data_IF_869582989303
#
_entry.id   IF_869582989303
#
_cell.length_a   1.000
_cell.length_b   1.000
_cell.length_c   1.000
_cell.angle_alpha   90.00
_cell.angle_beta   90.00
_cell.angle_gamma   90.00
#
_symmetry.space_group_name_H-M   'P 1'
#
loop_
_entity.id
_entity.type
_entity.pdbx_description
1 polymer ?
#
# COMPACT_ATOMS: atom_id res chain seq x y z
N UNK A 1 44.33 50.20 -22.01
CA UNK A 1 43.39 49.36 -22.65
C UNK A 1 43.37 48.41 -22.05
N UNK A 2 43.45 47.59 -20.77
CA UNK A 2 42.87 46.38 -20.10
C UNK A 2 41.77 45.77 -20.53
N UNK A 3 41.16 45.32 -21.50
CA UNK A 3 39.63 44.40 -21.67
C UNK A 3 39.40 43.42 -20.28
N UNK A 4 38.96 43.60 -18.74
CA UNK A 4 38.71 42.35 -18.48
C UNK A 4 37.57 41.29 -19.07
N UNK A 5 38.07 40.28 -19.09
CA UNK A 5 37.38 38.73 -19.15
C UNK A 5 36.83 38.66 -18.12
N UNK A 6 34.88 38.59 -18.49
CA UNK A 6 33.77 37.58 -17.80
C UNK A 6 34.25 36.08 -17.44
N UNK A 7 34.21 36.29 -16.11
CA UNK A 7 33.62 34.70 -16.05
C UNK A 7 32.87 33.89 -16.03
N UNK A 8 32.94 32.82 -17.27
CA UNK A 8 32.03 31.70 -17.17
C UNK A 8 31.52 31.40 -16.20
N UNK A 9 30.23 30.77 -16.43
CA UNK A 9 29.52 29.65 -15.67
C UNK A 9 29.39 29.67 -14.20
N UNK A 10 28.63 30.45 -13.73
CA UNK A 10 28.07 30.96 -12.62
C UNK A 10 26.83 29.37 -12.77
N UNK A 11 26.68 28.43 -12.41
CA UNK A 11 25.36 27.49 -12.16
C UNK A 11 24.84 27.98 -11.04
N UNK A 12 23.21 28.18 -11.50
CA UNK A 12 22.17 28.49 -10.91
C UNK A 12 21.96 27.36 -10.21
N UNK A 13 21.35 27.50 -9.03
CA UNK A 13 21.25 26.74 -7.58
C UNK A 13 19.89 26.24 -8.08
N UNK A 14 19.75 24.52 -8.60
CA UNK A 14 18.34 23.91 -8.91
C UNK A 14 17.95 24.46 -7.86
N UNK A 15 16.12 25.30 -8.09
CA UNK A 15 15.38 25.58 -7.20
C UNK A 15 14.71 23.98 -6.69
N UNK A 16 15.23 23.08 -5.37
CA UNK A 16 14.71 22.26 -4.97
C UNK A 16 13.00 22.52 -4.91
N UNK A 17 12.42 22.08 -5.25
CA UNK A 17 10.56 22.06 -4.81
C UNK A 17 10.29 21.85 -3.42
N UNK A 18 9.72 22.46 -2.98
CA UNK A 18 9.22 22.34 -1.41
C UNK A 18 8.93 21.42 -1.14
N UNK A 19 9.90 20.48 0.10
CA UNK A 19 8.87 18.99 0.44
C UNK A 19 7.66 19.02 0.98
N UNK A 20 6.90 18.41 0.51
CA UNK A 20 5.59 18.46 1.10
C UNK A 20 5.54 18.03 2.45
N UNK A 21 4.56 19.15 3.26
CA UNK A 21 4.16 18.32 4.66
C UNK A 21 3.98 16.91 4.74
N UNK A 22 3.83 16.49 6.61
CA UNK A 22 3.04 14.90 6.42
C UNK A 22 1.93 15.42 6.08
N UNK A 23 1.25 16.49 6.55
CA UNK A 23 -0.38 17.11 6.52
C UNK A 23 -1.07 16.67 5.19
N UNK A 24 0.11 17.74 3.97
CA UNK A 24 -0.24 17.82 2.88
C UNK A 24 -0.55 16.59 1.99
N UNK A 25 0.79 15.69 2.33
CA UNK A 25 0.90 14.11 1.66
C UNK A 25 -0.37 13.73 1.79
N UNK A 26 -1.07 13.25 3.51
CA UNK A 26 -2.24 12.82 3.50
C UNK A 26 -3.62 13.77 2.89
N UNK A 27 -3.18 14.94 2.53
CA UNK A 27 -4.71 15.03 1.93
C UNK A 27 -4.89 15.15 0.30
N UNK A 28 -3.60 14.80 -0.09
CA UNK A 28 -2.90 14.21 -1.53
C UNK A 28 -3.69 13.05 -1.37
N UNK A 29 -2.88 11.97 -1.21
CA UNK A 29 -3.69 10.92 -0.93
C UNK A 29 -5.47 10.68 -0.47
N UNK A 30 -5.81 10.83 0.24
CA UNK A 30 -7.34 11.06 0.77
C UNK A 30 -8.23 11.53 -0.59
N UNK A 31 -8.01 12.77 -1.31
CA UNK A 31 -8.62 13.21 -2.30
C UNK A 31 -7.99 12.36 -3.32
N UNK A 32 -7.19 11.63 -3.69
CA UNK A 32 -6.89 11.11 -5.12
C UNK A 32 -7.76 9.49 -4.87
N UNK A 33 -7.82 8.77 -3.66
CA UNK A 33 -8.74 7.88 -3.51
C UNK A 33 -10.13 7.99 -3.14
N UNK A 34 -10.60 9.07 -2.52
CA UNK A 34 -12.09 9.06 -2.74
C UNK A 34 -12.26 9.34 -3.93
N UNK A 35 -11.85 10.51 -4.72
CA UNK A 35 -12.20 10.91 -6.16
C UNK A 35 -11.88 9.28 -7.38
N UNK A 36 -11.36 8.65 -6.68
CA UNK A 36 -10.95 7.29 -7.55
C UNK A 36 -12.37 6.02 -7.16
N UNK A 37 -12.30 6.11 -5.89
CA UNK A 37 -13.83 5.83 -5.51
C UNK A 37 -15.30 5.74 -6.24
N UNK A 38 -14.99 7.19 -6.00
CA UNK A 38 -16.38 7.39 -6.82
C UNK A 38 -17.28 7.47 -7.98
N UNK A 39 -15.83 7.33 -8.66
CA UNK A 39 -15.50 6.75 -10.19
C UNK A 39 -15.83 5.22 -10.51
N UNK A 40 -15.84 4.10 -9.03
CA UNK A 40 -15.72 3.25 -9.32
C UNK A 40 -14.81 2.47 -9.58
N UNK A 41 -14.01 2.79 -9.78
CA UNK A 41 -12.30 2.50 -9.98
C UNK A 41 -11.77 2.56 -11.47
N UNK A 42 -12.87 2.83 -12.05
CA UNK A 42 -12.75 3.14 -13.37
C UNK A 42 -11.60 3.36 -14.04
N UNK A 43 -10.88 3.09 -15.26
CA UNK A 43 -9.80 2.96 -15.60
C UNK A 43 -9.07 4.70 -16.08
N UNK A 44 -9.41 5.51 -15.76
CA UNK A 44 -9.36 6.92 -16.79
C UNK A 44 -8.80 7.44 -15.83
N UNK A 45 -8.30 7.25 -14.52
CA UNK A 45 -8.48 7.56 -13.34
C UNK A 45 -6.49 7.67 -12.74
N UNK A 46 -5.91 5.85 -12.83
CA UNK A 46 -5.21 5.58 -11.67
C UNK A 46 -4.23 4.50 -12.32
N UNK A 47 -3.61 4.26 -12.77
CA UNK A 47 -3.07 2.79 -13.40
C UNK A 47 -3.78 2.48 -14.43
N UNK A 48 -3.46 2.60 -15.82
CA UNK A 48 -4.44 1.43 -16.29
C UNK A 48 -3.06 0.33 -16.58
N UNK A 49 -3.66 -0.50 -16.30
CA UNK A 49 -3.38 -2.15 -16.58
C UNK A 49 -3.41 -1.64 -18.06
N UNK A 50 -2.03 -1.83 -18.83
CA UNK A 50 -2.15 -1.45 -19.88
C UNK A 50 -2.86 -2.43 -21.12
N UNK A 51 -3.81 -2.49 -21.79
CA UNK A 51 -4.69 -3.51 -22.00
C UNK A 51 -5.28 -4.61 -21.62
N UNK A 52 -5.42 -4.54 -20.55
CA UNK A 52 -6.00 -5.74 -19.58
C UNK A 52 -6.96 -4.75 -18.45
N UNK A 53 -7.99 -5.91 -17.97
CA UNK A 53 -8.32 -5.42 -16.83
C UNK A 53 -7.97 -5.80 -15.46
N UNK A 54 -8.29 -5.10 -14.31
CA UNK A 54 -7.92 -5.36 -12.80
C UNK A 54 -7.89 -7.53 -12.67
N UNK A 55 -8.79 -7.63 -13.08
CA UNK A 55 -8.92 -9.50 -13.04
C UNK A 55 -8.02 -9.88 -13.79
N UNK A 56 -7.54 -9.70 -15.07
CA UNK A 56 -6.16 -10.02 -15.69
C UNK A 56 -4.78 -9.80 -15.16
N UNK A 57 -4.73 -8.65 -14.58
CA UNK A 57 -3.79 -8.12 -14.18
C UNK A 57 -3.26 -9.10 -12.40
N UNK A 58 -4.51 -9.15 -11.71
CA UNK A 58 -4.40 -9.59 -10.28
C UNK A 58 -4.02 -11.32 -10.55
N UNK A 59 -4.57 -12.31 -11.84
CA UNK A 59 -4.23 -13.39 -12.10
C UNK A 59 -2.64 -13.53 -12.80
N UNK A 60 -2.38 -12.55 -13.40
CA UNK A 60 -1.50 -12.58 -14.39
C UNK A 60 0.15 -12.72 -13.70
N UNK A 61 -0.56 -11.37 -12.71
CA UNK A 61 1.08 -11.26 -11.27
C UNK A 61 1.06 -12.45 -10.05
N UNK A 62 -0.29 -12.97 -10.38
CA UNK A 62 -0.63 -14.31 -8.98
C UNK A 62 -0.50 -13.44 -7.72
N UNK A 63 -1.42 -12.45 -7.85
CA UNK A 63 -1.61 -11.50 -6.83
C UNK A 63 -3.04 -12.36 -5.88
N UNK A 64 -3.72 -12.86 -6.37
CA UNK A 64 -4.87 -13.55 -6.00
C UNK A 64 -5.19 -15.18 -7.30
N UNK A 65 -5.81 -16.11 -6.27
CA UNK A 65 -5.74 -17.33 -7.00
C UNK A 65 -7.37 -17.30 -7.90
N UNK A 66 -7.25 -17.48 -8.74
CA UNK A 66 -8.78 -18.04 -9.55
C UNK A 66 -9.66 -18.47 -8.39
N UNK A 67 -9.31 -18.82 -7.79
CA UNK A 67 -10.51 -19.77 -6.29
C UNK A 67 -10.89 -17.95 -5.13
N UNK A 68 -9.83 -17.93 -5.26
CA UNK A 68 -9.90 -16.22 -4.84
C UNK A 68 -11.05 -15.28 -5.33
N UNK A 69 -10.65 -15.28 -6.44
CA UNK A 69 -11.15 -14.62 -7.51
C UNK A 69 -12.85 -14.35 -7.74
N UNK A 70 -13.26 -16.37 -7.58
CA UNK A 70 -14.65 -16.12 -7.59
C UNK A 70 -15.37 -15.93 -6.46
N UNK A 71 -15.08 -15.63 -5.12
CA UNK A 71 -15.31 -15.31 -4.18
C UNK A 71 -15.74 -13.52 -3.65
N UNK A 72 -14.73 -12.69 -4.88
CA UNK A 72 -14.30 -11.67 -5.05
C UNK A 72 -15.81 -11.03 -5.18
N UNK A 73 -16.52 -9.76 -5.25
CA UNK A 73 -17.65 -8.81 -5.85
C UNK A 73 -16.70 -7.92 -7.22
N UNK A 74 -16.57 -7.77 -8.15
CA UNK A 74 -16.19 -6.83 -8.96
C UNK A 74 -16.03 -5.67 -9.37
N UNK A 75 -16.42 -4.92 -7.94
CA UNK A 75 -16.04 -3.64 -7.63
C UNK A 75 -15.42 -3.80 -6.68
N UNK A 76 -15.26 -4.72 -5.80
CA UNK A 76 -13.44 -4.83 -5.40
C UNK A 76 -12.83 -4.78 -5.85
N UNK A 77 -12.30 -5.90 -6.87
CA UNK A 77 -11.44 -5.77 -8.19
C UNK A 77 -10.82 -4.68 -8.67
N UNK A 78 -11.81 -3.81 -8.92
CA UNK A 78 -11.63 -2.89 -9.83
C UNK A 78 -10.78 -1.80 -8.87
N UNK A 79 -11.47 -1.15 -7.62
CA UNK A 79 -10.92 -1.38 -6.72
C UNK A 79 -9.59 -0.89 -5.70
N UNK A 80 -9.14 -2.24 -5.93
CA UNK A 80 -8.12 -2.96 -5.69
C UNK A 80 -6.82 -2.10 -6.00
N UNK A 81 -5.93 -1.84 -5.42
CA UNK A 81 -4.57 -0.96 -5.84
C UNK A 81 -3.44 -2.00 -4.93
N UNK A 82 -3.88 -3.34 -4.65
CA UNK A 82 -2.77 -4.08 -3.78
C UNK A 82 -1.43 -4.84 -4.52
N UNK A 83 -0.42 -4.73 -3.76
CA UNK A 83 0.83 -5.09 -4.54
C UNK A 83 1.04 -6.82 -4.08
N UNK A 84 0.17 -7.21 -3.72
CA UNK A 84 0.29 -8.18 -2.69
C UNK A 84 -1.20 -9.31 -2.38
N UNK A 85 -1.66 -10.42 -1.75
CA UNK A 85 -2.29 -10.92 -0.61
C UNK A 85 -1.95 -11.33 0.23
N UNK A 86 -1.83 -10.67 1.28
CA UNK A 86 -1.80 -10.64 2.46
C UNK A 86 -2.49 -11.91 3.59
N UNK A 87 -3.94 -12.08 2.83
CA UNK A 87 -4.69 -13.25 3.50
C UNK A 87 -4.12 -14.38 2.95
N UNK A 88 -3.01 -14.85 2.01
CA UNK A 88 -2.71 -15.84 1.34
C UNK A 88 -1.80 -16.47 2.18
N UNK A 89 -0.94 -15.50 3.14
CA UNK A 89 -0.10 -15.95 4.01
C UNK A 89 -0.07 -15.36 5.49
N UNK A 90 -1.08 -14.85 5.92
CA UNK A 90 -1.67 -14.50 7.30
C UNK A 90 -1.97 -15.74 8.25
N UNK A 91 -2.29 -16.97 7.85
CA UNK A 91 -2.62 -17.63 8.43
C UNK A 91 -3.70 -17.75 9.08
N UNK A 92 -4.73 -17.14 8.61
CA UNK A 92 -5.99 -17.04 9.77
C UNK A 92 -6.95 -17.74 9.85
N UNK A 93 -7.42 -18.21 11.17
CA UNK A 93 -8.67 -19.65 11.30
C UNK A 93 -9.68 -18.60 11.60
N UNK A 94 -10.94 -19.65 11.81
CA UNK A 94 -12.05 -19.37 11.76
C UNK A 94 -12.46 -18.79 13.13
N UNK A 95 -13.29 -17.71 13.45
CA UNK A 95 -13.15 -17.29 14.91
C UNK A 95 -12.48 -16.03 14.90
N UNK A 96 -11.37 -15.90 14.09
CA UNK A 96 -10.92 -14.66 14.45
C UNK A 96 -10.89 -13.38 14.39
N UNK A 97 -10.28 -12.61 14.98
CA UNK A 97 -10.79 -11.12 14.24
C UNK A 97 -9.71 -10.89 13.44
N UNK A 98 -9.97 -10.13 12.73
CA UNK A 98 -9.00 -9.62 11.24
C UNK A 98 -8.96 -8.15 11.19
N UNK A 99 -8.02 -7.54 11.72
CA UNK A 99 -8.26 -5.55 11.03
C UNK A 99 -7.32 -5.71 10.06
N UNK A 100 -8.19 -4.90 8.71
CA UNK A 100 -7.24 -4.79 7.76
C UNK A 100 -6.90 -3.15 7.80
N UNK A 101 -5.69 -2.88 7.81
CA UNK A 101 -5.75 -1.09 7.72
C UNK A 101 -5.04 -0.86 6.19
N UNK A 102 -5.91 -0.09 6.16
CA UNK A 102 -6.01 0.18 4.15
C UNK A 102 -7.12 0.09 3.99
N UNK A 103 -7.93 -0.95 4.08
CA UNK A 103 -8.76 -1.69 3.86
C UNK A 103 -9.26 -1.30 2.43
N UNK A 104 -9.01 0.19 1.90
CA UNK A 104 -9.93 0.52 0.69
C UNK A 104 -11.45 0.04 0.09
N UNK A 105 -11.45 -0.43 -1.25
CA UNK A 105 -12.39 -1.24 -2.29
C UNK A 105 -13.14 -2.28 -0.80
N UNK A 106 -11.96 -3.14 0.03
CA UNK A 106 -12.48 -4.21 0.88
C UNK A 106 -12.79 -5.37 0.17
N UNK A 107 -11.19 -5.81 -0.57
CA UNK A 107 -11.22 -6.94 -1.31
C UNK A 107 -10.28 -7.95 -0.50
N UNK A 108 -9.18 -7.08 0.31
CA UNK A 108 -8.57 -8.43 1.36
C UNK A 108 -9.85 -8.80 2.64
N UNK A 109 -10.55 -7.79 2.52
CA UNK A 109 -11.88 -7.90 3.88
C UNK A 109 -12.33 -9.15 3.32
N UNK A 110 -12.88 -9.10 2.02
CA UNK A 110 -13.89 -10.42 1.64
C UNK A 110 -13.20 -11.39 2.05
N UNK A 111 -11.96 -11.79 1.40
CA UNK A 111 -10.82 -13.00 2.06
C UNK A 111 -10.81 -13.27 3.02
N UNK A 112 -10.52 -12.48 3.49
CA UNK A 112 -10.52 -12.76 5.52
C UNK A 112 -11.72 -12.84 6.35
N UNK A 113 -12.96 -12.36 5.45
CA UNK A 113 -14.27 -12.92 6.25
C UNK A 113 -14.65 -14.06 6.19
N UNK A 114 -14.50 -14.45 4.42
CA UNK A 114 -14.27 -16.08 4.10
C UNK A 114 -13.47 -16.88 4.94
N UNK A 115 -12.33 -16.56 5.36
CA UNK A 115 -11.20 -17.31 6.36
C UNK A 115 -11.82 -17.28 7.57
N UNK A 116 -12.24 -15.84 8.25
CA UNK A 116 -12.87 -16.23 9.43
C UNK A 116 -14.13 -16.85 9.62
N UNK A 117 -14.50 -17.46 8.89
CA UNK A 117 -16.23 -18.05 9.23
C UNK A 117 -17.20 -16.97 10.19
N UNK A 118 -18.33 -18.17 9.65
CA UNK A 118 -19.65 -16.80 10.55
C UNK A 118 -19.43 -16.89 12.05
N UNK A 119 -18.44 -17.73 12.94
CA UNK A 119 -18.02 -16.87 14.08
C UNK A 119 -16.95 -15.73 14.56
N UNK A 120 -16.14 -15.50 12.89
CA UNK A 120 -15.03 -14.67 13.32
C UNK A 120 -15.73 -13.08 12.27
N UNK A 121 -14.51 -11.79 12.46
CA UNK A 121 -15.06 -10.99 12.26
C UNK A 121 -13.93 -10.19 11.43
N UNK A 122 -14.54 -9.51 10.93
CA UNK A 122 -13.19 -8.28 9.63
C UNK A 122 -13.54 -6.96 10.19
N UNK A 123 -12.59 -6.46 10.49
CA UNK A 123 -12.72 -4.60 10.82
C UNK A 123 -11.62 -4.29 9.69
N UNK A 124 -12.85 -3.27 8.53
CA UNK A 124 -11.86 -2.43 7.74
C UNK A 124 -11.37 -0.93 8.58
N UNK A 125 -10.57 -0.55 8.76
CA UNK A 125 -9.63 0.90 8.65
C UNK A 125 -9.55 1.59 7.52
N UNK A 126 -9.95 2.69 7.22
CA UNK A 126 -9.56 3.39 5.72
C UNK A 126 -9.93 4.73 6.32
N UNK A 127 -9.04 5.82 5.55
CA UNK A 127 -9.50 7.57 5.86
C UNK A 127 -10.26 8.04 5.33
N UNK A 128 -10.39 7.12 3.87
CA UNK A 128 -11.55 7.77 2.48
C UNK A 128 -13.04 7.56 3.01
N UNK A 129 -13.79 8.62 2.61
CA UNK A 129 -15.23 8.05 2.94
C UNK A 129 -15.64 7.39 2.05
N UNK A 130 -15.28 7.66 0.44
CA UNK A 130 -15.77 6.51 0.01
C UNK A 130 -14.95 5.80 -0.75
N UNK A 131 -13.98 5.02 -0.56
CA UNK A 131 -13.61 3.66 -0.11
C UNK A 131 -14.17 2.67 0.82
N UNK A 132 -14.08 3.28 1.79
CA UNK A 132 -15.29 2.97 2.82
C UNK A 132 -16.63 2.66 2.89
N UNK A 133 -17.18 3.31 1.78
CA UNK A 133 -18.89 3.15 1.07
C UNK A 133 -18.55 2.19 0.41
N UNK A 134 -17.46 2.07 -0.53
CA UNK A 134 -17.49 0.73 -1.59
C UNK A 134 -17.05 -0.32 -1.34
N UNK A 135 -16.31 -0.36 0.56
CA UNK A 135 -16.22 -1.74 1.08
C UNK A 135 -17.01 -1.96 1.26
N UNK A 136 -18.07 -1.27 2.13
CA UNK A 136 -19.78 -1.66 2.81
C UNK A 136 -19.92 -2.22 1.65
N UNK A 137 -20.49 -1.91 0.61
CA UNK A 137 -21.15 -1.75 -0.62
C UNK A 137 -20.60 -3.58 -0.98
N UNK A 138 -19.88 -3.90 -1.12
CA UNK A 138 -18.49 -4.89 -2.07
C UNK A 138 -19.02 -5.86 -0.57
N UNK A 139 -18.95 -6.02 1.23
CA UNK A 139 -19.25 -6.75 1.76
C UNK A 139 -20.46 -7.40 1.73
N UNK A 140 -21.48 -5.98 1.38
CA UNK A 140 -22.95 -6.63 1.08
C UNK A 140 -23.24 -7.68 0.30
N UNK A 141 -22.81 -7.01 -1.20
CA UNK A 141 -22.95 -8.00 -2.33
C UNK A 141 -22.01 -9.19 -1.81
N UNK A 142 -21.23 -9.52 -1.44
CA UNK A 142 -20.92 -10.70 -0.70
C UNK A 142 -21.72 -11.75 0.11
N UNK A 143 -22.56 -11.13 0.27
CA UNK A 143 -23.41 -11.15 2.08
C UNK A 143 -22.38 -11.56 2.93
N UNK A 144 -21.72 -11.02 3.16
CA UNK A 144 -20.49 -10.79 4.60
C UNK A 144 -20.80 -9.87 5.32
N UNK A 145 -21.93 -8.67 5.48
CA UNK A 145 -21.67 -7.50 6.04
C UNK A 145 -22.06 -8.15 7.47
N UNK A 146 -22.88 -8.98 8.44
CA UNK A 146 -22.86 -9.15 9.22
C UNK A 146 -21.40 -9.67 10.42
N UNK A 147 -20.22 -9.46 9.47
CA UNK A 147 -19.27 -10.12 9.93
C UNK A 147 -17.88 -9.13 9.96
N UNK A 148 -18.59 -7.57 9.29
CA UNK A 148 -18.00 -6.64 8.83
C UNK A 148 -17.84 -5.61 10.04
N UNK A 149 -17.26 -4.76 10.51
CA UNK A 149 -17.48 -3.66 11.14
C UNK A 149 -16.06 -2.48 9.87
N UNK A 150 -16.33 -1.00 9.86
CA UNK A 150 -15.52 -0.20 9.23
C UNK A 150 -15.39 1.33 10.07
N UNK A 151 -14.20 1.40 10.08
CA UNK A 151 -13.63 2.32 11.10
C UNK A 151 -12.78 3.50 10.06
N UNK A 152 -13.81 4.49 10.08
CA UNK A 152 -13.45 5.90 8.75
C UNK A 152 -12.26 6.97 9.96
N UNK A 153 -11.05 5.84 9.68
CA UNK A 153 -10.08 6.98 10.02
C UNK A 153 -8.30 6.59 9.76
N UNK A 154 -7.80 8.03 10.24
CA UNK A 154 -6.23 7.63 9.69
C UNK A 154 -5.59 6.59 10.02
N UNK A 155 -4.59 5.94 9.77
CA UNK A 155 -4.32 4.53 10.28
C UNK A 155 -2.65 4.54 11.07
N UNK A 156 -2.53 5.85 10.71
CA UNK A 156 -1.39 6.05 11.43
C UNK A 156 -1.96 6.95 13.19
N UNK A 157 -3.12 6.98 13.40
CA UNK A 157 -3.68 7.33 14.68
C UNK A 157 -5.27 6.86 14.50
N UNK A 158 -5.56 5.65 14.46
CA UNK A 158 -7.13 4.98 14.19
C UNK A 158 -8.23 5.03 15.55
N UNK A 159 -7.28 5.36 16.50
CA UNK A 159 -8.47 5.09 17.61
C UNK A 159 -9.40 3.94 17.81
N UNK A 160 -8.62 3.19 17.82
CA UNK A 160 -9.14 1.66 17.92
C UNK A 160 -9.12 1.35 19.04
N UNK A 161 -9.98 0.46 19.67
CA UNK A 161 -9.45 -0.33 21.15
C UNK A 161 -8.26 -1.26 21.17
N UNK A 162 -7.69 -1.46 22.51
CA UNK A 162 -5.92 -2.13 21.67
C UNK A 162 -7.12 -3.74 22.34
N UNK A 163 -5.96 -4.77 21.92
CA UNK A 163 -6.09 -5.87 21.79
C UNK A 163 -7.20 -6.68 21.27
N UNK A 164 -7.99 -6.19 20.40
CA UNK A 164 -9.29 -7.30 19.52
C UNK A 164 -8.77 -7.49 18.42
N UNK A 165 -7.77 -7.32 17.74
CA UNK A 165 -7.58 -8.36 17.07
C UNK A 165 -6.45 -9.30 16.91
N UNK A 166 -6.83 -10.43 16.51
CA UNK A 166 -6.45 -11.74 16.30
C UNK A 166 -5.30 -11.12 15.62
N UNK A 167 -5.22 -10.98 14.01
CA UNK A 167 -4.61 -10.69 12.71
C UNK A 167 -4.72 -9.22 12.70
N UNK A 168 -3.48 -8.75 12.03
CA UNK A 168 -3.77 -7.27 11.17
C UNK A 168 -3.31 -7.51 9.90
N UNK A 169 -3.62 -7.55 8.83
CA UNK A 169 -3.27 -7.54 7.28
C UNK A 169 -3.20 -6.08 7.05
N UNK A 170 -2.63 -5.66 6.18
CA UNK A 170 -1.94 -4.15 5.47
C UNK A 170 -1.98 -5.10 4.13
N UNK A 171 -2.06 -4.06 2.64
CA UNK A 171 -1.77 -4.50 1.37
C UNK A 171 -1.18 -3.16 0.97
N UNK A 172 -0.29 -2.68 0.60
CA UNK A 172 0.24 -1.86 0.02
C UNK A 172 0.11 -0.20 0.28
N UNK A 173 -0.26 -0.15 1.12
CA UNK A 173 -0.87 1.02 2.20
C UNK A 173 0.22 2.11 3.02
N UNK A 174 0.97 1.22 4.04
CA UNK A 174 1.85 1.99 4.78
C UNK A 174 2.73 2.80 4.31
N UNK A 175 3.05 2.33 3.11
CA UNK A 175 3.94 3.01 2.16
C UNK A 175 3.59 4.62 1.84
N UNK A 176 2.24 4.58 1.82
CA UNK A 176 1.37 6.29 1.67
C UNK A 176 1.36 6.84 2.59
N UNK A 177 1.55 6.49 4.10
CA UNK A 177 1.42 7.04 5.36
C UNK A 177 2.90 7.85 5.86
N UNK A 178 3.30 9.00 5.97
CA UNK A 178 4.66 9.98 6.28
C UNK A 178 5.19 9.32 7.18
N UNK A 179 4.34 8.91 8.74
CA UNK A 179 5.01 8.32 9.62
C UNK A 179 4.84 6.66 9.87
N UNK A 180 5.66 5.51 8.84
CA UNK A 180 5.48 4.53 9.47
C UNK A 180 5.43 4.14 10.73
N UNK A 181 6.58 4.64 11.76
CA UNK A 181 6.57 4.03 12.79
C UNK A 181 4.68 4.36 13.70
N UNK A 182 4.50 5.36 13.66
CA UNK A 182 3.45 5.84 13.76
C UNK A 182 2.15 4.48 13.74
N UNK A 183 2.20 3.59 12.49
CA UNK A 183 1.25 3.22 12.24
C UNK A 183 1.60 1.64 12.70
N UNK A 184 2.62 1.09 12.67
CA UNK A 184 3.19 0.28 13.71
C UNK A 184 3.12 0.08 15.04
N UNK A 185 3.29 0.97 15.53
CA UNK A 185 2.58 1.19 16.71
C UNK A 185 1.38 0.72 16.88
N UNK A 186 0.33 1.72 16.47
CA UNK A 186 -1.19 1.41 16.33
C UNK A 186 -1.56 -0.06 15.93
N UNK A 187 -1.06 -0.71 14.63
CA UNK A 187 -0.94 -1.97 14.71
C UNK A 187 -0.55 -3.29 15.55
N UNK A 188 0.78 -2.99 16.44
CA UNK A 188 0.63 -3.29 17.85
C UNK A 188 0.00 -3.41 19.15
N UNK A 189 -0.35 -1.97 19.02
CA UNK A 189 -1.56 -1.46 20.37
C UNK A 189 -3.30 -2.27 19.79
N UNK A 190 -3.41 -2.30 18.82
CA UNK A 190 -4.57 -3.33 18.46
C UNK A 190 -4.59 -4.90 18.34
N UNK A 191 -3.53 -5.27 18.31
CA UNK A 191 -3.32 -6.69 18.48
C UNK A 191 -3.66 -7.44 19.85
N UNK A 192 -3.77 -8.64 20.15
CA UNK A 192 -3.93 -9.20 21.24
C UNK A 192 -2.18 -9.43 21.77
N UNK A 193 -2.21 -10.10 22.43
CA UNK A 193 -0.72 -10.38 23.19
C UNK A 193 -1.21 -11.83 22.49
N UNK A 194 0.40 -11.95 21.40
CA UNK A 194 -0.09 -13.59 20.43
C UNK A 194 -0.31 -13.03 19.56
N UNK A 195 -1.16 -12.35 19.30
CA UNK A 195 -1.39 -11.75 17.79
C UNK A 195 -0.12 -11.84 16.60
N UNK A 196 -0.82 -11.28 15.45
CA UNK A 196 0.31 -11.14 14.22
C UNK A 196 -0.27 -10.51 13.41
N UNK A 197 0.84 -9.72 12.51
CA UNK A 197 0.81 -9.03 11.66
C UNK A 197 1.27 -9.73 9.99
N UNK A 198 0.52 -9.98 8.95
CA UNK A 198 0.54 -9.95 7.92
C UNK A 198 0.33 -8.51 6.72
N UNK A 199 1.65 -8.39 6.24
CA UNK A 199 1.95 -7.11 5.54
C UNK A 199 2.17 -7.35 4.00
N UNK A 200 2.24 -7.21 2.94
CA UNK A 200 2.41 -6.49 1.72
C UNK A 200 2.92 -5.28 1.45
N UNK A 201 4.11 -5.05 1.36
CA UNK A 201 4.46 -3.74 0.64
C UNK A 201 5.92 -3.55 0.14
N UNK A 202 6.01 -2.63 -0.62
CA UNK A 202 7.03 -2.17 -1.71
C UNK A 202 8.21 -1.54 -0.90
N UNK A 203 9.64 -2.69 -1.23
CA UNK A 203 10.23 -1.78 -0.26
C UNK A 203 11.38 -1.84 -1.64
N UNK A 204 12.83 -0.93 -1.05
CA UNK A 204 13.91 -1.10 -2.11
C UNK A 204 15.00 -2.17 -1.29
N UNK A 205 15.71 -2.59 -2.44
CA UNK A 205 16.76 -3.24 -2.15
C UNK A 205 18.14 -2.94 -2.71
N UNK A 206 19.13 -2.47 -1.96
CA UNK A 206 20.12 -2.05 -2.85
C UNK A 206 20.37 -0.33 -2.94
N UNK A 207 21.49 -0.07 -3.21
CA UNK A 207 21.41 1.73 -3.40
C UNK A 207 20.50 1.75 -4.51
N UNK A 208 19.43 3.08 -4.45
CA UNK A 208 18.87 3.42 -5.00
C UNK A 208 19.48 5.17 -5.88
N UNK A 209 19.08 5.71 -7.06
CA UNK A 209 19.88 6.87 -7.09
C UNK A 209 18.97 7.83 -6.45
N UNK A 210 19.87 9.06 -5.94
CA UNK A 210 18.57 9.93 -4.86
C UNK A 210 17.98 10.90 -6.22
N UNK A 211 18.39 11.08 -7.49
CA UNK A 211 17.18 11.76 -7.98
C UNK A 211 16.20 10.71 -8.54
N UNK A 212 16.40 9.28 -8.63
CA UNK A 212 15.20 8.39 -8.77
C UNK A 212 14.73 8.39 -7.43
N UNK A 213 14.67 8.54 -6.44
CA UNK A 213 14.43 8.27 -5.01
C UNK A 213 12.98 10.09 -4.87
N UNK A 214 13.96 10.50 -5.25
CA UNK A 214 13.21 11.94 -5.21
C UNK A 214 12.14 12.14 -6.14
N UNK A 215 12.05 11.57 -7.39
CA UNK A 215 11.36 11.30 -8.65
C UNK A 215 9.93 10.38 -7.58
N UNK A 216 10.13 9.54 -7.30
CA UNK A 216 9.68 8.61 -6.51
C UNK A 216 8.57 9.04 -5.01
N UNK A 217 8.91 9.79 -4.64
CA UNK A 217 8.71 11.27 -3.68
C UNK A 217 7.49 12.15 -3.90
N UNK A 218 7.61 12.57 -5.51
CA UNK A 218 7.31 13.41 -6.06
C UNK A 218 5.79 12.91 -6.32
N UNK A 219 5.67 12.15 -6.30
CA UNK A 219 4.64 11.34 -6.56
C UNK A 219 4.12 9.97 -5.65
N UNK A 220 4.31 10.57 -4.28
CA UNK A 220 4.09 10.05 -3.15
C UNK A 220 2.87 9.02 -3.01
N UNK A 221 1.63 9.65 -4.31
CA UNK A 221 0.14 9.59 -3.90
C UNK A 221 0.37 8.01 -4.58
N UNK A 222 1.42 7.09 -4.99
CA UNK A 222 1.38 5.79 -5.25
C UNK A 222 2.66 4.91 -4.44
N UNK A 223 2.34 3.76 -4.23
CA UNK A 223 3.00 3.06 -3.34
C UNK A 223 4.55 2.40 -3.43
N UNK A 224 5.23 3.47 -4.14
CA UNK A 224 6.40 3.46 -4.64
C UNK A 224 7.03 4.85 -4.04
N UNK A 225 6.14 5.79 -3.40
CA UNK A 225 6.73 7.09 -2.92
C UNK A 225 7.12 7.12 -1.70
N UNK A 226 6.45 6.19 -1.09
CA UNK A 226 7.03 6.32 0.65
C UNK A 226 7.99 4.84 0.56
N UNK A 227 8.28 3.91 -0.65
CA UNK A 227 9.49 3.05 -0.17
C UNK A 227 10.62 3.29 0.47
N UNK A 228 11.20 2.84 1.39
CA UNK A 228 12.33 2.43 2.36
C UNK A 228 13.04 1.73 2.07
N UNK A 229 14.63 1.89 1.97
CA UNK A 229 15.20 0.38 2.38
C UNK A 229 14.58 -1.14 2.85
N UNK A 230 14.74 -1.72 2.41
CA UNK A 230 13.58 -3.42 3.53
C UNK A 230 14.78 -3.67 4.85
N UNK A 231 15.69 -3.53 4.99
CA UNK A 231 16.05 -3.54 6.49
C UNK A 231 15.98 -2.21 7.22
N UNK A 232 15.21 -1.06 6.80
CA UNK A 232 15.13 0.41 7.61
C UNK A 232 13.17 -0.02 8.04
N UNK A 233 12.87 -0.89 6.75
CA UNK A 233 11.69 -1.07 7.15
C UNK A 233 11.58 -2.20 8.27
N UNK A 234 12.34 -3.30 8.46
CA UNK A 234 12.27 -4.70 9.20
C UNK A 234 12.82 -3.72 10.79
N UNK A 235 13.27 -2.94 10.76
CA UNK A 235 14.04 -1.84 12.17
C UNK A 235 12.72 -1.53 12.36
N UNK A 236 12.04 -0.76 11.90
CA UNK A 236 10.98 -0.23 12.25
C UNK A 236 10.05 -0.81 12.86
N UNK A 237 9.55 -2.32 12.26
CA UNK A 237 8.68 -3.25 12.63
C UNK A 237 9.55 -4.10 14.19
N UNK A 238 10.34 -3.97 14.27
CA UNK A 238 11.44 -4.39 15.39
C UNK A 238 11.19 -3.55 16.69
N UNK A 239 11.46 -2.01 16.32
CA UNK A 239 11.19 -1.19 17.27
C UNK A 239 9.69 -0.89 17.78
N UNK A 240 8.73 -1.14 16.69
CA UNK A 240 7.58 -1.41 17.56
C UNK A 240 7.30 -2.52 17.90
N UNK A 241 7.94 -3.35 18.82
CA UNK A 241 8.11 -4.66 19.93
C UNK A 241 7.54 -5.73 18.69
N UNK A 242 8.06 -6.09 17.65
CA UNK A 242 6.90 -7.33 17.10
C UNK A 242 8.36 -8.36 17.26
N UNK A 243 8.28 -9.31 17.61
CA UNK A 243 8.99 -10.60 17.59
C UNK A 243 8.68 -11.25 16.46
N UNK A 244 9.46 -12.51 16.17
CA UNK A 244 9.71 -13.56 15.00
C UNK A 244 9.45 -12.77 13.87
N UNK A 245 9.89 -11.52 13.64
CA UNK A 245 10.19 -11.10 11.92
C UNK A 245 10.16 -11.81 11.05
N UNK A 246 9.98 -12.35 9.62
CA UNK A 246 10.11 -12.76 8.75
C UNK A 246 9.53 -12.16 7.69
N UNK A 247 10.54 -12.37 6.55
CA UNK A 247 10.51 -11.53 5.17
C UNK A 247 9.76 -13.45 4.66
N UNK A 248 8.54 -13.37 4.29
CA UNK A 248 8.50 -14.90 3.57
C UNK A 248 8.05 -15.09 2.06
N UNK A 249 7.59 -13.71 1.33
CA UNK A 249 8.29 -13.64 0.20
C UNK A 249 8.84 -12.97 -0.36
N UNK A 250 9.18 -12.27 -1.72
CA UNK A 250 9.66 -11.24 -2.19
C UNK A 250 9.45 -11.53 -3.77
N UNK A 251 8.61 -10.48 -4.25
CA UNK A 251 8.31 -10.64 -5.83
C UNK A 251 9.33 -9.09 -6.60
N UNK A 252 10.35 -9.08 -7.04
CA UNK A 252 11.12 -8.22 -7.26
C UNK A 252 10.61 -7.58 -9.03
N UNK A 253 10.15 -6.29 -8.84
CA UNK A 253 9.22 -5.95 -9.94
C UNK A 253 9.83 -5.74 -11.53
N UNK A 254 9.86 -6.52 -12.38
CA UNK A 254 10.49 -6.06 -13.56
C UNK A 254 9.95 -4.47 -14.16
N UNK A 255 10.63 -4.36 -15.46
CA UNK A 255 10.75 -3.13 -15.99
C UNK A 255 9.33 -2.96 -16.49
N UNK A 256 8.22 -3.91 -17.08
CA UNK A 256 7.23 -3.65 -17.45
C UNK A 256 6.39 -3.18 -16.22
N UNK A 257 6.49 -3.94 -14.75
CA UNK A 257 5.59 -3.59 -13.72
C UNK A 257 5.61 -2.45 -13.39
N UNK A 258 7.21 -2.01 -13.54
CA UNK A 258 7.52 -0.38 -13.01
C UNK A 258 7.30 0.77 -14.11
N UNK A 259 7.14 0.74 -15.19
CA UNK A 259 6.44 1.62 -16.40
C UNK A 259 4.75 1.55 -15.92
N UNK A 260 4.15 0.09 -15.70
CA UNK A 260 2.64 0.48 -15.16
C UNK A 260 2.74 0.76 -14.03
N UNK A 261 3.24 0.81 -13.35
CA UNK A 261 3.33 1.59 -11.69
C UNK A 261 3.29 3.42 -11.92
N UNK A 262 4.64 3.31 -12.76
CA UNK A 262 4.83 5.12 -12.98
C UNK A 262 3.87 5.62 -13.95
N UNK A 263 2.91 4.75 -15.06
CA UNK A 263 2.07 5.06 -16.26
C UNK A 263 0.58 5.66 -15.63
N UNK A 264 0.65 6.32 -14.36
CA UNK A 264 -0.82 6.54 -13.52
C UNK A 264 -1.54 7.42 -14.86
N UNK A 265 -2.44 7.27 -15.68
CA UNK A 265 -3.35 8.39 -15.96
C UNK A 265 -4.08 9.84 -15.17
N UNK A 266 -3.95 10.95 -15.68
CA UNK A 266 -4.48 11.83 -14.84
C UNK A 266 -3.52 12.85 -14.78
N UNK A 267 -2.01 12.93 -14.48
CA UNK A 267 -0.99 13.91 -14.74
C UNK A 267 -0.56 13.43 -15.80
N UNK A 268 0.10 14.39 -16.84
CA UNK A 268 0.86 14.17 -18.01
C UNK A 268 2.22 14.21 -17.06
N UNK A 269 2.64 13.05 -17.23
CA UNK A 269 4.33 12.54 -16.35
C UNK A 269 5.17 13.30 -17.68
N UNK A 270 5.85 13.95 -16.66
CA UNK A 270 6.95 14.73 -17.87
C UNK A 270 7.99 13.90 -18.49
N UNK A 271 8.14 13.72 -19.78
CA UNK A 271 8.62 12.59 -20.41
C UNK A 271 10.20 12.03 -19.86
N UNK A 272 10.47 13.24 -18.86
CA UNK A 272 11.68 12.92 -18.29
C UNK A 272 12.44 11.52 -17.40
N UNK A 273 11.36 10.74 -17.15
CA UNK A 273 11.78 9.35 -16.89
C UNK A 273 11.82 8.49 -18.39
N UNK A 274 13.68 8.62 -18.33
CA UNK A 274 14.06 7.80 -19.66
C UNK A 274 14.21 6.43 -19.45
N UNK A 275 13.56 5.48 -20.58
CA UNK A 275 13.69 4.02 -20.02
C UNK A 275 15.15 3.70 -19.44
N UNK A 276 16.14 4.35 -19.64
CA UNK A 276 17.68 4.02 -19.20
C UNK A 276 17.39 4.68 -17.23
N UNK A 277 16.73 5.62 -16.95
CA UNK A 277 16.99 5.52 -15.48
C UNK A 277 15.93 4.10 -15.37
N UNK A 278 14.61 3.67 -15.68
CA UNK A 278 14.08 2.44 -15.65
C UNK A 278 14.79 1.06 -15.09
N UNK A 279 15.80 1.44 -16.01
CA UNK A 279 16.09 0.22 -16.04
C UNK A 279 17.37 0.31 -15.37
N UNK A 280 17.87 1.46 -14.34
CA UNK A 280 18.50 1.68 -13.33
C UNK A 280 17.78 0.96 -11.95
N UNK A 281 16.49 0.71 -12.00
CA UNK A 281 15.47 0.14 -10.93
C UNK A 281 15.39 -1.45 -10.94
N UNK A 282 15.78 -1.46 -12.26
CA UNK A 282 15.57 -3.09 -12.72
C UNK A 282 15.97 -3.81 -11.21
N UNK A 283 15.38 -4.41 -10.48
CA UNK A 283 16.09 -5.77 -9.52
C UNK A 283 16.06 -4.90 -8.04
N UNK A 284 15.66 -3.43 -7.87
CA UNK A 284 15.53 -2.45 -6.54
C UNK A 284 14.45 -2.54 -6.29
N UNK A 285 13.33 -2.57 -6.78
CA UNK A 285 11.93 -2.50 -6.53
C UNK A 285 11.18 -3.81 -5.66
N UNK A 286 10.84 -4.23 -5.15
CA UNK A 286 10.92 -5.23 -4.31
C UNK A 286 9.30 -4.96 -3.90
N UNK A 287 7.91 -5.90 -3.98
CA UNK A 287 7.00 -6.33 -3.42
C UNK A 287 7.55 -7.26 -1.95
N UNK A 288 7.52 -7.00 -0.87
CA UNK A 288 7.86 -8.26 -0.14
C UNK A 288 6.63 -8.72 0.78
N UNK A 289 6.73 -9.47 1.31
CA UNK A 289 5.96 -10.16 1.91
C UNK A 289 6.14 -10.46 4.01
N UNK A 290 5.61 -9.63 4.71
CA UNK A 290 6.15 -9.80 6.00
C UNK A 290 5.28 -10.58 7.17
N UNK A 291 6.10 -11.43 7.74
CA UNK A 291 4.70 -11.46 8.65
C UNK A 291 5.98 -11.64 10.14
N UNK A 292 5.07 -10.99 11.53
CA UNK A 292 5.71 -10.67 12.93
C UNK A 292 4.52 -10.97 13.76
N UNK A 293 5.16 -11.39 14.71
CA UNK A 293 3.65 -11.80 16.28
C UNK A 293 4.23 -10.29 17.61
N UNK A 294 2.92 -9.88 17.95
CA UNK A 294 3.22 -9.26 18.97
C UNK A 294 3.88 -10.61 20.52
N UNK A 295 4.58 -9.88 21.22
CA UNK A 295 4.47 -10.97 22.16
C UNK A 295 3.63 -11.55 23.20
N UNK A 296 3.39 -12.49 23.70
CA UNK A 296 2.49 -12.61 24.71
C UNK A 296 2.48 -12.29 26.05
N UNK A 297 3.63 -11.73 26.21
CA UNK A 297 4.60 -10.75 26.92
C UNK A 297 5.23 -10.04 27.01
#
# INVERSE_FOLDING_TARGET
MNKAKKPCCGEEPEETSPQKTAAEIKQEIKVRYDEFAKEGGSAEGCCPLVGGSAESFALEHGLYSQEDMALIPKLAINLSRGCGNPTSFANIQPGQVVADFGSGGGIDLVLAAHKVGPTGKVIGVDFAPHMSERAKQVMAEAGLSDRAEFILLDIENPQVPDNIADVVISNCVINLCPCKPCVYKQIYEILKPGGHLAISDIVTRGEVDPKVREYFQSIWAGCTGGAIPEDGYLKIVQDAGFSQLKVVARHTLNLKELDEMASCPGKKFSPTFSKEKLAQMQGKIVSAKFLAVKPKE
#
